data_IF_025192230109
#
_entry.id   IF_025192230109
#
_cell.length_a   1.000
_cell.length_b   1.000
_cell.length_c   1.000
_cell.angle_alpha   90.00
_cell.angle_beta   90.00
_cell.angle_gamma   90.00
#
_symmetry.space_group_name_H-M   'P 1'
#
loop_
_entity.id
_entity.type
_entity.pdbx_description
1 polymer ?
#
# COMPACT_ATOMS: atom_id res chain seq x y z
N UNK A 1 -3.42 1.25 2.48
CA UNK A 1 -2.87 1.74 1.67
C UNK A 1 -3.46 3.07 1.63
N UNK A 2 -4.91 3.94 1.71
CA UNK A 2 -4.95 5.00 1.74
C UNK A 2 -4.37 6.04 3.12
N UNK A 3 -4.27 5.50 4.15
CA UNK A 3 -3.91 5.86 5.26
C UNK A 3 -2.08 6.11 5.08
N UNK A 4 -1.79 5.53 4.39
CA UNK A 4 -0.12 5.45 4.05
C UNK A 4 0.18 6.41 3.09
N UNK A 5 -0.16 6.68 2.16
CA UNK A 5 -0.59 7.79 1.50
C UNK A 5 -1.02 9.10 2.18
N UNK A 6 -1.74 8.79 3.09
CA UNK A 6 -1.87 10.37 3.62
C UNK A 6 -0.68 11.02 4.32
N UNK A 7 -0.16 10.11 5.41
CA UNK A 7 0.75 10.14 6.04
C UNK A 7 2.02 10.72 5.32
N UNK A 8 2.53 10.15 4.22
CA UNK A 8 3.38 10.45 3.23
C UNK A 8 2.98 12.00 2.56
N UNK A 9 1.70 12.48 1.81
CA UNK A 9 1.62 13.34 1.33
C UNK A 9 0.96 14.67 2.59
N UNK A 10 0.45 14.45 3.64
CA UNK A 10 -0.20 15.66 4.21
C UNK A 10 0.75 15.89 5.78
N UNK A 11 1.22 14.29 6.40
CA UNK A 11 2.20 14.15 7.82
C UNK A 11 0.77 14.07 8.58
N UNK A 12 1.59 14.03 9.57
CA UNK A 12 0.61 13.96 11.08
C UNK A 12 -0.07 15.30 11.56
N UNK A 13 -0.89 15.26 12.68
CA UNK A 13 -1.05 16.21 13.17
C UNK A 13 -0.07 16.91 14.03
N UNK A 14 0.73 17.91 13.98
CA UNK A 14 1.59 18.33 14.46
C UNK A 14 3.29 17.84 14.09
N UNK A 15 3.13 17.02 13.29
CA UNK A 15 4.27 16.41 12.90
C UNK A 15 4.61 15.93 11.34
N UNK A 16 5.14 16.71 10.67
CA UNK A 16 5.38 16.86 8.96
C UNK A 16 6.67 15.93 8.78
N UNK A 17 7.65 15.37 9.39
CA UNK A 17 8.69 14.66 9.23
C UNK A 17 8.22 13.64 8.54
N UNK A 18 7.46 12.63 8.29
CA UNK A 18 6.76 11.90 7.15
C UNK A 18 6.46 12.02 5.95
N UNK A 19 6.36 13.56 5.78
CA UNK A 19 6.08 14.02 4.71
C UNK A 19 6.63 14.02 3.60
N UNK A 20 6.39 13.31 2.64
CA UNK A 20 7.50 14.08 1.21
C UNK A 20 8.00 15.97 0.94
N UNK A 21 8.90 15.87 0.32
CA UNK A 21 9.31 16.99 0.55
C UNK A 21 9.09 17.70 -0.95
N UNK A 22 8.27 18.59 -1.28
CA UNK A 22 7.45 19.33 -2.70
C UNK A 22 8.22 18.85 -3.98
N UNK A 23 9.43 18.49 -3.74
CA UNK A 23 10.33 18.38 -5.30
C UNK A 23 9.90 16.50 -5.61
N UNK A 24 9.97 16.01 -4.35
CA UNK A 24 9.62 14.68 -4.64
C UNK A 24 8.09 14.17 -4.86
N UNK A 25 7.05 15.18 -4.33
CA UNK A 25 5.81 15.05 -5.09
C UNK A 25 6.04 15.37 -6.19
N UNK A 26 6.15 16.25 -6.66
CA UNK A 26 5.88 16.72 -8.00
C UNK A 26 7.14 15.79 -8.96
N UNK A 27 7.85 14.98 -8.35
CA UNK A 27 8.28 13.79 -9.09
C UNK A 27 7.37 13.02 -9.62
N UNK A 28 7.48 12.82 -8.13
CA UNK A 28 6.57 11.47 -8.36
C UNK A 28 5.03 11.43 -9.17
N UNK A 29 4.26 12.92 -8.75
CA UNK A 29 3.61 13.37 -9.88
C UNK A 29 3.71 13.15 -11.22
N UNK A 30 4.69 13.16 -11.77
CA UNK A 30 5.19 13.05 -13.33
C UNK A 30 5.45 11.73 -13.86
N UNK A 31 5.79 10.72 -12.19
CA UNK A 31 5.98 9.44 -12.71
C UNK A 31 4.71 9.03 -12.78
N UNK A 32 3.80 9.42 -12.19
CA UNK A 32 2.41 8.40 -12.27
C UNK A 32 1.64 9.32 -13.92
N UNK A 33 1.88 10.61 -14.02
CA UNK A 33 1.06 11.24 -15.41
C UNK A 33 1.86 9.77 -16.89
N UNK A 34 3.36 9.98 -16.39
CA UNK A 34 4.02 9.06 -17.45
C UNK A 34 3.03 7.68 -17.72
N UNK A 35 3.11 6.76 -16.28
CA UNK A 35 2.26 6.01 -16.55
C UNK A 35 0.81 5.82 -17.16
N UNK A 36 0.44 6.93 -16.74
CA UNK A 36 -0.69 6.76 -17.82
C UNK A 36 -1.06 6.49 -18.84
N UNK A 37 0.52 6.62 -20.13
CA UNK A 37 0.16 6.29 -20.96
C UNK A 37 0.80 4.83 -21.56
N UNK A 38 1.08 4.16 -20.10
CA UNK A 38 1.62 2.70 -20.31
C UNK A 38 0.83 1.37 -19.58
N UNK A 39 0.22 2.10 -18.80
CA UNK A 39 -1.04 1.36 -17.98
C UNK A 39 -1.92 0.91 -18.56
N UNK A 40 -1.74 -0.80 -18.84
CA UNK A 40 -2.95 -1.38 -19.65
C UNK A 40 -4.31 -1.30 -19.53
N UNK A 41 -4.71 -1.54 -20.64
CA UNK A 41 -6.53 -1.32 -20.44
C UNK A 41 -7.43 -2.33 -19.41
N UNK A 42 -6.65 -3.52 -18.59
CA UNK A 42 -6.83 -3.83 -17.98
C UNK A 42 -7.04 -3.43 -16.39
N UNK A 43 -6.31 -2.47 -16.32
CA UNK A 43 -7.00 -1.82 -14.99
C UNK A 43 -8.29 -0.48 -15.30
N UNK A 44 -9.28 -1.03 -14.12
CA UNK A 44 -10.27 -0.28 -13.93
C UNK A 44 -10.22 1.39 -14.11
N UNK A 45 -8.81 2.30 -13.66
CA UNK A 45 -8.67 3.52 -13.67
C UNK A 45 -7.21 3.82 -14.45
N UNK A 46 -7.14 4.39 -14.83
CA UNK A 46 -6.12 5.06 -14.99
C UNK A 46 -5.20 5.83 -14.05
N UNK A 47 -4.15 5.85 -13.45
CA UNK A 47 -3.37 6.01 -12.76
C UNK A 47 -3.38 7.69 -12.60
N UNK A 48 -3.77 8.31 -11.27
CA UNK A 48 -3.85 10.03 -11.05
C UNK A 48 -2.79 10.43 -10.07
N UNK A 49 -2.31 12.10 -10.30
CA UNK A 49 -1.59 12.48 -9.61
C UNK A 49 -2.40 12.71 -8.00
N UNK A 50 -1.16 12.80 -7.08
CA UNK A 50 -1.31 12.26 -5.62
C UNK A 50 -2.11 14.02 -5.12
N UNK A 51 -2.13 15.08 -5.97
CA UNK A 51 -3.40 16.18 -5.81
C UNK A 51 -4.64 15.84 -5.52
N UNK A 52 -5.06 14.38 -6.57
CA UNK A 52 -6.35 13.75 -6.51
C UNK A 52 -6.81 13.09 -5.13
N UNK A 53 -5.95 12.50 -4.47
CA UNK A 53 -6.30 11.78 -3.27
C UNK A 53 -7.16 11.71 -2.36
N UNK A 54 -7.83 12.97 -2.29
CA UNK A 54 -9.12 12.83 -1.25
C UNK A 54 -9.91 12.63 -2.58
N UNK A 55 -9.60 12.21 -3.70
CA UNK A 55 -11.31 11.51 -4.70
C UNK A 55 -10.70 10.36 -5.15
N UNK A 56 -9.40 9.66 -4.71
CA UNK A 56 -9.59 7.97 -5.18
C UNK A 56 -10.42 7.06 -4.63
N UNK A 57 -10.84 6.28 -5.09
CA UNK A 57 -11.95 5.27 -5.13
C UNK A 57 -10.50 3.95 -4.32
N UNK A 58 -11.22 3.06 -4.15
CA UNK A 58 -10.73 1.51 -3.50
C UNK A 58 -9.97 0.80 -4.27
N UNK A 59 -10.32 0.99 -5.47
CA UNK A 59 -9.45 0.01 -6.57
C UNK A 59 -8.32 0.64 -7.06
N UNK A 60 -8.01 2.15 -7.15
CA UNK A 60 -6.99 2.99 -7.33
C UNK A 60 -5.88 2.71 -6.15
N UNK A 61 -6.27 2.50 -5.15
CA UNK A 61 -5.54 2.18 -3.78
C UNK A 61 -4.53 0.92 -3.70
N UNK A 62 -5.68 -0.37 -4.49
CA UNK A 62 -5.61 -1.35 -4.76
C UNK A 62 -4.08 -1.69 -5.39
N UNK A 63 -5.01 -0.67 -7.17
CA UNK A 63 -3.71 -0.89 -8.11
C UNK A 63 -2.21 -0.50 -7.31
N UNK A 64 -2.28 0.86 -6.67
CA UNK A 64 -0.58 1.65 -6.09
C UNK A 64 -0.32 0.49 -4.88
N UNK A 65 -0.97 -0.33 -4.49
CA UNK A 65 -0.41 -1.55 -3.36
C UNK A 65 -0.37 -2.81 -4.00
N UNK A 66 -0.73 -3.11 -5.15
CA UNK A 66 -0.61 -4.33 -6.03
C UNK A 66 0.58 -4.10 -7.44
N UNK A 67 0.42 -2.67 -7.36
CA UNK A 67 0.94 -2.63 -8.94
C UNK A 67 1.77 -1.14 -9.15
N UNK A 68 1.69 -0.34 -9.05
CA UNK A 68 2.14 0.87 -9.20
C UNK A 68 3.36 1.42 -8.39
N UNK A 69 2.81 1.63 -7.34
CA UNK A 69 3.14 1.74 -6.08
C UNK A 69 4.86 1.39 -5.67
N UNK A 70 5.54 0.30 -6.27
CA UNK A 70 6.78 -0.71 -5.67
C UNK A 70 7.70 0.19 -7.05
N UNK A 71 6.94 1.03 -8.09
CA UNK A 71 8.09 1.66 -8.85
C UNK A 71 7.83 3.15 -8.61
N UNK A 72 6.66 3.84 -8.64
CA UNK A 72 6.63 4.88 -8.47
C UNK A 72 7.29 5.60 -6.96
N UNK A 73 7.00 4.60 -5.76
CA UNK A 73 7.68 5.24 -4.30
C UNK A 73 8.91 5.01 -3.99
N UNK A 74 9.74 4.35 -5.24
CA UNK A 74 11.03 4.05 -4.85
C UNK A 74 11.65 5.75 -5.42
N UNK A 75 12.70 5.83 -3.99
CA UNK A 75 13.48 7.39 -4.41
C UNK A 75 12.48 8.01 -4.39
N UNK A 76 10.98 8.03 -3.95
CA UNK A 76 10.06 9.51 -4.08
C UNK A 76 9.92 9.58 -2.15
N UNK A 77 9.81 8.65 -1.43
CA UNK A 77 9.31 8.49 -0.19
C UNK A 77 10.54 7.92 0.65
N UNK A 78 10.64 8.72 2.01
CA UNK A 78 11.90 7.39 2.70
C UNK A 78 11.86 5.98 2.40
N UNK A 79 13.56 5.36 2.73
CA UNK A 79 13.91 4.54 2.26
C UNK A 79 12.85 3.29 3.42
N UNK A 80 12.95 3.75 4.72
CA UNK A 80 12.39 3.29 5.50
C UNK A 80 10.90 3.31 5.50
N UNK A 81 10.26 3.84 5.11
CA UNK A 81 8.87 4.17 4.77
C UNK A 81 8.41 3.02 3.52
N UNK A 82 9.37 2.96 2.33
CA UNK A 82 9.28 2.28 1.26
C UNK A 82 9.57 0.90 1.51
N UNK A 83 10.21 0.85 2.67
CA UNK A 83 10.61 -0.93 3.08
C UNK A 83 9.70 -1.50 3.71
N UNK A 84 9.19 -0.61 4.49
CA UNK A 84 7.48 -1.00 5.02
C UNK A 84 6.48 -0.97 3.98
N UNK A 85 6.14 -0.60 2.93
CA UNK A 85 5.09 -0.18 2.30
C UNK A 85 5.63 -1.81 1.25
N UNK A 86 6.87 -1.99 0.89
CA UNK A 86 7.18 -3.41 0.35
C UNK A 86 6.55 -4.50 1.23
N UNK A 87 6.77 -4.64 2.60
CA UNK A 87 6.25 -5.92 3.20
C UNK A 87 4.35 -5.79 3.02
N UNK A 88 3.67 -5.32 2.88
CA UNK A 88 2.49 -5.06 2.89
C UNK A 88 2.03 -4.93 1.38
N UNK A 89 2.59 -5.04 0.42
CA UNK A 89 2.66 -4.84 -1.07
C UNK A 89 3.03 -6.35 -1.56
N UNK A 90 4.19 -7.00 -1.00
CA UNK A 90 4.78 -7.98 -1.54
C UNK A 90 3.38 -9.48 -0.53
N UNK A 91 3.28 -8.89 0.63
CA UNK A 91 2.15 -10.23 1.40
C UNK A 91 0.72 -10.32 0.01
N UNK A 92 0.18 -8.81 0.33
CA UNK A 92 -1.00 -9.20 -0.46
C UNK A 92 -0.60 -9.25 -1.68
N UNK A 93 -0.02 -9.12 -2.31
CA UNK A 93 0.50 -10.25 -3.53
C UNK A 93 0.21 -11.29 -3.82
N UNK A 94 1.19 -11.66 -2.61
CA UNK A 94 0.99 -13.25 -2.77
C UNK A 94 -0.42 -13.84 -2.40
N UNK A 95 -1.04 -13.38 -1.57
CA UNK A 95 -2.61 -13.37 -0.69
C UNK A 95 -3.36 -13.11 -2.01
N UNK A 96 -3.23 -13.01 -2.60
CA UNK A 96 -3.99 -12.73 -4.10
C UNK A 96 -3.59 -13.23 -5.34
N UNK A 97 -2.80 -14.34 -5.01
CA UNK A 97 -2.26 -14.93 -5.98
C UNK A 97 -2.65 -16.46 -5.91
N UNK A 98 -2.47 -17.14 -7.12
CA UNK A 98 -2.51 -18.49 -7.18
C UNK A 98 -1.73 -19.08 -6.47
N UNK A 99 -0.45 -18.82 -5.80
CA UNK A 99 0.25 -19.37 -4.95
C UNK A 99 0.11 -18.78 -3.48
N UNK A 100 -1.18 -18.31 -2.79
CA UNK A 100 -1.47 -17.74 -1.93
C UNK A 100 -1.48 -18.90 -0.46
N UNK A 101 -1.98 -20.19 -1.08
CA UNK A 101 -2.02 -21.05 -0.19
C UNK A 101 -0.06 -21.59 0.32
N UNK A 102 0.38 -21.44 -0.80
CA UNK A 102 2.00 -22.33 -0.81
C UNK A 102 2.91 -21.24 -0.39
N UNK A 103 2.57 -20.07 -0.43
CA UNK A 103 3.63 -19.15 0.04
C UNK A 103 2.64 -18.55 1.12
N UNK A 104 1.19 -18.66 2.12
CA UNK A 104 1.03 -18.20 3.14
C UNK A 104 1.50 -17.91 4.13
N UNK A 105 2.26 -18.90 4.74
CA UNK A 105 3.55 -18.37 5.79
C UNK A 105 4.72 -17.33 5.72
N UNK A 106 5.09 -16.88 4.50
CA UNK A 106 5.82 -15.63 3.64
C UNK A 106 4.83 -14.37 4.33
N UNK A 107 3.51 -14.75 3.74
CA UNK A 107 2.97 -13.71 3.55
C UNK A 107 2.60 -13.31 5.51
N UNK A 108 2.22 -14.17 5.79
CA UNK A 108 2.09 -13.82 7.42
C UNK A 108 2.91 -13.25 7.84
N UNK A 109 4.52 -13.87 7.61
CA UNK A 109 5.44 -13.20 8.74
C UNK A 109 5.79 -11.66 7.87
N UNK A 110 5.68 -11.59 6.84
CA UNK A 110 5.81 -10.24 5.88
C UNK A 110 4.69 -8.93 6.74
N UNK A 111 3.25 -9.72 6.81
CA UNK A 111 2.33 -8.64 7.69
C UNK A 111 2.76 -9.06 9.51
N UNK A 112 3.16 -9.71 9.71
CA UNK A 112 3.63 -9.26 11.11
C UNK A 112 4.83 -8.41 11.35
N UNK A 113 5.71 -8.78 10.29
CA UNK A 113 6.73 -8.00 10.43
C UNK A 113 6.26 -6.46 9.97
N UNK A 114 5.16 -5.68 9.27
CA UNK A 114 4.59 -4.82 9.08
C UNK A 114 3.91 -4.01 10.07
N UNK A 115 3.18 -4.67 10.83
CA UNK A 115 2.28 -4.42 12.09
C UNK A 115 3.07 -4.12 13.05
N UNK A 116 4.44 -5.05 13.50
CA UNK A 116 5.34 -4.79 14.37
C UNK A 116 5.73 -3.31 14.29
N UNK A 117 6.39 -3.04 13.23
CA UNK A 117 7.08 -1.30 12.64
C UNK A 117 6.10 -0.48 12.37
N UNK A 118 4.86 -0.90 12.04
CA UNK A 118 3.83 0.85 12.14
C UNK A 118 3.93 1.37 13.10
N UNK A 119 3.97 1.50 14.55
CA UNK A 119 3.70 1.94 15.51
C UNK A 119 5.40 2.95 15.66
N UNK A 120 6.02 2.25 15.20
CA UNK A 120 7.64 2.58 15.26
C UNK A 120 7.67 4.23 14.18
N UNK A 121 7.08 3.53 12.63
CA UNK A 121 7.08 4.39 11.96
C UNK A 121 6.32 5.59 11.88
N UNK A 122 4.72 5.31 11.95
CA UNK A 122 3.73 5.94 12.38
C UNK A 122 3.11 6.75 13.79
N UNK A 123 3.72 6.41 14.86
CA UNK A 123 2.72 6.40 16.02
C UNK A 123 2.25 5.49 16.55
N UNK A 124 2.24 5.21 17.29
CA UNK A 124 1.30 4.24 18.26
C UNK A 124 0.28 4.52 18.07
N UNK A 125 -0.32 6.07 18.48
CA UNK A 125 -1.45 6.08 18.38
C UNK A 125 -2.43 6.08 16.85
N UNK A 126 -2.03 5.57 15.86
CA UNK A 126 -2.16 5.38 14.95
C UNK A 126 -2.20 3.82 14.38
N UNK A 127 -1.21 3.04 15.27
CA UNK A 127 -1.40 1.58 15.46
C UNK A 127 -3.05 0.89 15.79
N UNK A 128 -3.98 1.34 15.30
CA UNK A 128 -5.00 0.98 15.46
C UNK A 128 -5.78 -0.49 15.20
N UNK A 129 -6.86 -1.22 15.70
CA UNK A 129 -7.53 -2.31 15.22
C UNK A 129 -6.83 -3.06 13.71
N UNK A 130 -7.77 -1.86 12.78
CA UNK A 130 -7.27 -2.09 11.58
C UNK A 130 -5.97 -2.40 10.90
N UNK A 131 -5.13 -1.66 11.73
CA UNK A 131 -4.04 -2.50 11.03
C UNK A 131 -3.51 -3.82 11.89
N UNK A 132 -3.52 -4.10 13.12
CA UNK A 132 -3.33 -5.56 13.78
C UNK A 132 -4.40 -6.56 12.88
N UNK A 133 -5.54 -6.37 12.34
CA UNK A 133 -6.62 -7.21 11.70
C UNK A 133 -6.16 -7.83 10.88
N UNK A 134 -4.71 -6.82 9.72
CA UNK A 134 -4.03 -7.52 8.82
C UNK A 134 -3.52 -9.16 8.41
N UNK A 135 -2.93 -9.31 9.98
CA UNK A 135 -2.20 -10.44 10.44
C UNK A 135 -3.36 -11.86 10.38
N UNK A 136 -4.30 -11.52 10.41
CA UNK A 136 -5.36 -12.55 9.80
C UNK A 136 -5.70 -12.63 8.25
N UNK A 137 -5.33 -11.51 8.06
CA UNK A 137 -5.82 -12.19 6.04
C UNK A 137 -5.26 -13.44 5.45
N UNK A 138 -3.82 -13.75 6.05
CA UNK A 138 -3.46 -15.56 5.76
C UNK A 138 -4.41 -16.32 6.31
N UNK A 139 -4.78 -16.64 7.26
CA UNK A 139 -5.94 -17.81 7.94
C UNK A 139 -7.18 -17.58 7.52
N UNK A 140 -7.69 -16.24 7.01
CA UNK A 140 -8.89 -16.44 6.06
C UNK A 140 -8.34 -17.08 4.63
N UNK A 141 -7.69 -16.52 3.72
CA UNK A 141 -6.94 -17.05 2.42
C UNK A 141 -7.06 -18.45 2.94
N UNK A 142 -6.59 -19.07 4.01
CA UNK A 142 -6.93 -20.41 3.28
C UNK A 142 -8.16 -21.65 3.37
N UNK A 143 -9.15 -20.76 4.50
CA UNK A 143 -10.35 -20.84 4.28
C UNK A 143 -11.01 -20.82 2.74
N UNK A 144 -10.87 -19.32 2.61
CA UNK A 144 -11.78 -19.15 1.25
C UNK A 144 -11.04 -18.37 0.05
N UNK A 145 -10.16 -19.43 0.19
CA UNK A 145 -9.21 -19.22 -1.35
C UNK A 145 -8.26 -17.48 -1.32
N UNK A 146 -8.17 -16.70 -2.31
CA UNK A 146 -6.81 -15.90 -2.76
C UNK A 146 -8.36 -14.46 -2.16
N UNK A 147 -7.40 -13.36 -1.92
CA UNK A 147 -7.91 -12.56 -1.27
C UNK A 147 -8.72 -11.74 -2.55
N UNK A 148 -8.80 -11.68 -3.60
CA UNK A 148 -9.57 -11.54 -4.96
C UNK A 148 -11.04 -12.03 -4.98
N UNK A 149 -11.28 -12.87 -4.64
CA UNK A 149 -12.27 -13.80 -4.23
C UNK A 149 -13.62 -13.56 -3.30
N UNK A 150 -12.84 -12.61 -2.52
CA UNK A 150 -13.61 -12.18 -1.10
C UNK A 150 -14.15 -11.15 -1.73
N UNK A 151 -15.75 -11.37 -2.38
CA UNK A 151 -16.76 -10.32 -2.09
C UNK A 151 -17.44 -9.58 -1.40
N UNK A 152 -17.03 -8.59 -1.79
CA UNK A 152 -17.99 -7.63 -0.50
C UNK A 152 -19.70 -7.94 -0.60
N UNK A 153 -19.83 -8.72 0.72
CA UNK A 153 -20.99 -8.92 1.29
C UNK A 153 -21.27 -7.18 1.72
#
# INVERSE_FOLDING_TARGET
MKRLLEFWMKGRIGDRSMRISEENKIYLNKKLIKLKTVVSTEFARLPRTLDDLPHFKATEYREILLYTGVFDLKGSIKNSHYNHFLLLSVAIRILSSDKCISLNSIAYDLLIKFVNKFALLYGPEYSNYNVHSLIHLPYFVRIYGPLHTFTNN
#
